data_IF_276075055626
#
_entry.id   IF_276075055626
#
_cell.length_a   1.000
_cell.length_b   1.000
_cell.length_c   1.000
_cell.angle_alpha   90.00
_cell.angle_beta   90.00
_cell.angle_gamma   90.00
#
_symmetry.space_group_name_H-M   'P 1'
#
loop_
_entity.id
_entity.type
_entity.pdbx_description
1 polymer ?
#
# COMPACT_ATOMS: atom_id res chain seq x y z
N UNK A 1 37.79 13.65 -6.65
CA UNK A 1 38.18 14.78 -6.91
C UNK A 1 37.37 14.68 -8.51
N UNK A 2 36.38 14.43 -9.11
CA UNK A 2 36.49 14.43 -11.11
C UNK A 2 35.39 15.50 -11.32
N UNK A 3 36.13 15.75 -12.75
CA UNK A 3 35.47 16.67 -13.61
C UNK A 3 35.22 15.72 -14.53
N UNK A 4 34.08 16.23 -14.81
CA UNK A 4 33.28 15.99 -16.12
C UNK A 4 33.00 17.04 -17.05
N UNK A 5 33.51 16.51 -17.63
CA UNK A 5 33.60 16.97 -19.45
C UNK A 5 32.92 17.03 -19.86
N UNK A 6 32.05 17.87 -20.83
CA UNK A 6 30.65 17.96 -21.78
C UNK A 6 30.95 18.70 -23.04
N UNK A 7 31.38 18.09 -23.92
CA UNK A 7 31.27 18.58 -24.71
C UNK A 7 30.70 17.51 -26.14
N UNK A 8 29.54 18.08 -26.85
CA UNK A 8 29.20 17.52 -27.97
C UNK A 8 27.73 16.41 -27.82
N UNK A 9 26.85 17.18 -27.22
CA UNK A 9 25.09 16.89 -27.86
C UNK A 9 24.97 18.55 -28.65
N UNK A 10 24.72 18.46 -29.78
CA UNK A 10 24.27 19.70 -30.36
C UNK A 10 22.67 19.66 -30.77
N UNK A 11 22.20 20.63 -30.48
CA UNK A 11 20.65 20.63 -30.32
C UNK A 11 20.40 21.75 -30.96
N UNK A 12 19.58 21.70 -32.73
CA UNK A 12 19.13 22.49 -33.30
C UNK A 12 17.60 23.45 -32.79
N UNK A 13 17.65 24.20 -32.34
CA UNK A 13 16.74 25.14 -32.29
C UNK A 13 16.37 25.70 -33.78
N UNK A 14 15.26 25.86 -34.17
CA UNK A 14 14.28 26.34 -35.67
C UNK A 14 14.31 27.89 -35.06
N UNK A 15 14.98 28.75 -35.84
CA UNK A 15 14.62 30.04 -36.07
C UNK A 15 13.33 30.54 -36.21
N UNK A 16 13.02 31.48 -35.36
CA UNK A 16 11.74 32.72 -35.45
C UNK A 16 12.01 33.26 -36.67
N UNK A 17 11.27 33.19 -37.72
CA UNK A 17 11.04 34.62 -39.02
C UNK A 17 10.64 35.76 -38.21
N UNK A 18 11.94 37.05 -39.14
CA UNK A 18 11.82 38.35 -38.44
C UNK A 18 11.42 38.83 -40.18
N UNK A 19 10.05 39.41 -39.65
CA UNK A 19 9.19 40.28 -40.54
C UNK A 19 8.89 41.40 -40.28
N UNK A 20 9.81 43.04 -40.74
CA UNK A 20 9.70 44.05 -40.18
C UNK A 20 8.68 45.42 -41.21
N UNK A 21 8.12 45.90 -40.97
CA UNK A 21 7.36 47.27 -41.21
C UNK A 21 6.30 46.99 -41.06
N UNK A 22 5.81 48.53 -41.14
CA UNK A 22 6.41 50.05 -40.63
C UNK A 22 6.08 50.92 -39.59
N UNK A 23 6.92 52.11 -39.08
CA UNK A 23 5.82 52.81 -38.40
C UNK A 23 5.21 54.03 -38.77
N UNK A 24 4.06 54.45 -38.67
CA UNK A 24 3.35 55.52 -38.62
C UNK A 24 2.89 55.99 -37.37
N UNK A 25 3.02 57.54 -36.67
CA UNK A 25 2.49 58.00 -36.08
C UNK A 25 0.56 58.05 -35.85
N UNK A 26 0.52 58.46 -34.64
CA UNK A 26 0.17 59.72 -34.20
C UNK A 26 -0.10 59.73 -32.60
N UNK A 27 0.86 61.03 -31.74
CA UNK A 27 0.06 61.06 -30.42
C UNK A 27 -0.56 61.36 -29.82
N UNK A 28 -1.64 61.57 -28.88
CA UNK A 28 -2.05 62.25 -28.20
C UNK A 28 -2.26 61.49 -26.98
N UNK A 29 -2.57 62.00 -25.77
CA UNK A 29 -2.63 61.76 -24.47
C UNK A 29 -1.81 60.64 -23.34
N UNK A 30 -0.93 61.05 -22.79
CA UNK A 30 -0.76 61.71 -21.16
C UNK A 30 -1.34 60.91 -19.93
N UNK A 31 -0.51 60.44 -19.24
CA UNK A 31 -0.80 60.57 -17.94
C UNK A 31 -2.29 59.57 -17.47
N UNK A 32 -2.28 58.30 -16.96
CA UNK A 32 -2.48 57.66 -15.91
C UNK A 32 -1.99 56.29 -16.29
N UNK A 33 -0.95 55.78 -15.38
CA UNK A 33 -0.74 54.42 -14.87
C UNK A 33 1.07 53.97 -14.63
N UNK A 34 1.71 54.71 -13.60
CA UNK A 34 2.70 54.39 -13.11
C UNK A 34 2.40 54.55 -11.65
N UNK A 35 1.24 53.92 -10.98
CA UNK A 35 1.48 53.97 -9.45
C UNK A 35 0.35 52.75 -9.22
N UNK A 36 0.91 51.65 -9.25
CA UNK A 36 -0.02 50.18 -8.62
C UNK A 36 1.21 49.42 -8.61
N UNK A 37 2.38 48.91 -7.96
CA UNK A 37 2.91 48.53 -7.11
C UNK A 37 3.28 48.25 -5.97
N UNK A 38 2.61 47.59 -5.26
CA UNK A 38 2.27 47.22 -3.98
C UNK A 38 2.41 48.52 -2.57
N UNK A 39 1.78 48.26 -1.75
CA UNK A 39 1.76 46.97 -0.90
C UNK A 39 0.37 46.37 -0.49
N UNK A 40 0.25 45.23 -0.06
CA UNK A 40 -0.41 44.43 0.86
C UNK A 40 0.21 43.09 0.61
N UNK A 41 0.98 42.99 1.48
CA UNK A 41 1.55 42.32 2.91
C UNK A 41 0.46 42.36 3.50
N UNK A 42 -0.36 41.46 3.90
CA UNK A 42 -0.98 40.75 5.51
C UNK A 42 -1.83 39.23 4.92
N UNK A 43 -1.13 38.01 4.34
CA UNK A 43 -1.71 37.14 4.64
C UNK A 43 -0.71 36.24 5.64
N UNK A 44 -1.65 36.40 6.54
CA UNK A 44 -1.16 35.90 7.83
C UNK A 44 -0.73 34.75 7.87
N UNK A 45 0.86 34.21 8.11
CA UNK A 45 1.20 32.99 8.25
C UNK A 45 1.00 32.03 8.68
N UNK A 46 -0.57 32.48 9.42
CA UNK A 46 -1.67 31.12 10.66
C UNK A 46 -2.47 30.75 9.24
N UNK A 47 -3.38 30.50 8.36
CA UNK A 47 -4.09 30.42 8.12
C UNK A 47 -4.06 29.18 7.45
N UNK A 48 -3.03 27.87 7.21
CA UNK A 48 -2.76 26.90 6.58
C UNK A 48 -2.75 26.33 7.87
N UNK A 49 -2.86 26.29 8.88
CA UNK A 49 -3.00 25.30 10.00
C UNK A 49 -4.07 24.72 11.00
N UNK A 50 -5.35 25.31 10.34
CA UNK A 50 -6.93 24.66 10.72
C UNK A 50 -7.34 24.14 9.45
N UNK A 51 -6.97 23.56 8.27
CA UNK A 51 -7.60 22.64 7.92
C UNK A 51 -7.91 21.46 8.70
N UNK A 52 -9.63 21.25 8.87
CA UNK A 52 -10.23 20.67 10.38
C UNK A 52 -9.72 19.02 9.40
N UNK A 53 -8.78 18.97 10.64
CA UNK A 53 -8.84 17.23 10.76
C UNK A 53 -9.67 16.16 10.37
N UNK A 54 -9.41 15.24 9.28
CA UNK A 54 -10.89 14.79 8.79
C UNK A 54 -10.47 13.36 9.39
N UNK A 55 -11.87 13.35 10.29
CA UNK A 55 -12.48 12.56 11.32
C UNK A 55 -12.29 10.80 10.66
N UNK A 56 -11.42 10.36 11.64
CA UNK A 56 -11.58 8.78 11.18
C UNK A 56 -12.90 8.53 10.80
N UNK A 57 -12.83 7.73 10.00
CA UNK A 57 -14.44 6.83 9.43
C UNK A 57 -13.90 5.60 8.75
N UNK A 58 -15.11 4.53 9.57
CA UNK A 58 -15.27 3.65 8.41
C UNK A 58 -15.77 3.60 7.10
N UNK A 59 -15.39 3.23 6.22
CA UNK A 59 -15.92 2.96 4.97
C UNK A 59 -16.16 1.68 4.83
N UNK A 60 -17.67 1.60 4.52
CA UNK A 60 -18.44 0.23 4.59
C UNK A 60 -18.10 -0.20 3.01
N UNK A 61 -17.87 -1.65 2.99
CA UNK A 61 -17.76 -2.66 1.54
C UNK A 61 -18.74 -2.15 0.79
N UNK A 62 -19.97 -1.68 1.21
CA UNK A 62 -21.34 -1.70 0.41
C UNK A 62 -21.37 0.08 -0.42
N UNK A 63 -20.84 0.83 0.24
CA UNK A 63 -20.39 1.87 0.03
C UNK A 63 -19.11 2.22 -0.96
N UNK A 64 -17.73 1.48 -0.74
CA UNK A 64 -16.83 1.12 -1.86
C UNK A 64 -17.59 0.57 -2.90
N UNK A 65 -18.31 -0.06 -3.03
CA UNK A 65 -18.93 -1.38 -4.35
C UNK A 65 -19.79 -0.05 -5.12
N UNK A 66 -20.53 0.98 -4.68
CA UNK A 66 -20.56 2.01 -5.51
C UNK A 66 -19.65 2.95 -6.03
N UNK A 67 -18.60 2.50 -5.48
CA UNK A 67 -17.95 3.63 -6.20
C UNK A 67 -16.58 3.39 -7.44
N UNK A 68 -17.42 2.05 -7.51
CA UNK A 68 -16.28 1.46 -8.81
C UNK A 68 -17.17 1.19 -10.12
N UNK A 69 -16.35 1.67 -11.07
CA UNK A 69 -16.51 1.84 -12.45
C UNK A 69 -17.39 0.53 -12.78
N UNK A 70 -17.95 0.11 -13.87
CA UNK A 70 -18.53 -0.92 -14.58
C UNK A 70 -17.00 -2.11 -14.49
N UNK A 71 -16.13 -1.34 -15.00
CA UNK A 71 -14.86 -2.73 -15.29
C UNK A 71 -13.53 -1.82 -14.39
N UNK A 72 -12.60 -3.41 -13.83
CA UNK A 72 -11.48 -2.49 -13.49
C UNK A 72 -10.04 -2.60 -14.18
N UNK A 73 -9.35 -2.53 -15.11
CA UNK A 73 -8.23 -2.77 -15.87
C UNK A 73 -7.19 -2.28 -14.89
N UNK A 74 -6.72 -3.48 -15.15
CA UNK A 74 -5.33 -3.98 -14.39
C UNK A 74 -3.88 -4.15 -14.98
N UNK A 75 -3.03 -4.60 -14.13
CA UNK A 75 -2.06 -4.88 -14.28
C UNK A 75 -0.96 -6.02 -13.53
N UNK A 76 -0.24 -6.97 -13.77
CA UNK A 76 0.95 -7.42 -12.55
C UNK A 76 1.56 -6.65 -11.99
N UNK A 77 1.66 -7.10 -10.57
CA UNK A 77 2.85 -6.33 -10.30
C UNK A 77 3.54 -7.52 -9.28
N UNK A 78 4.87 -7.74 -10.02
CA UNK A 78 5.76 -8.40 -9.78
C UNK A 78 6.79 -7.83 -8.60
N UNK A 79 6.35 -8.75 -7.80
CA UNK A 79 7.43 -8.32 -6.04
C UNK A 79 8.65 -9.41 -6.20
N UNK A 80 9.78 -8.77 -6.43
CA UNK A 80 10.72 -9.73 -6.14
C UNK A 80 11.47 -9.87 -4.75
N UNK A 81 11.85 -10.93 -4.50
CA UNK A 81 12.17 -11.67 -3.33
C UNK A 81 13.97 -11.92 -3.22
N UNK A 82 14.06 -11.77 -1.78
CA UNK A 82 15.50 -11.85 -1.72
C UNK A 82 15.61 -13.80 -1.91
N UNK A 83 14.74 -14.16 -1.81
CA UNK A 83 14.90 -15.63 -1.37
C UNK A 83 14.26 -16.40 -1.83
N UNK A 84 13.93 -17.86 -1.99
CA UNK A 84 12.77 -18.55 -2.85
C UNK A 84 11.79 -18.63 -2.10
N UNK A 85 10.49 -18.57 -1.83
CA UNK A 85 9.27 -18.96 -1.37
C UNK A 85 8.99 -20.71 -2.06
N UNK A 86 8.96 -21.21 -0.85
CA UNK A 86 7.86 -22.53 -1.27
C UNK A 86 7.28 -22.43 -1.17
N UNK A 87 5.68 -21.74 -2.39
CA UNK A 87 4.39 -22.16 -2.16
C UNK A 87 4.13 -23.39 -2.59
N UNK A 88 3.33 -24.02 -2.37
CA UNK A 88 2.62 -25.43 -2.33
C UNK A 88 2.31 -25.20 -3.78
N UNK A 89 2.68 -25.94 -4.76
CA UNK A 89 2.10 -26.27 -6.34
C UNK A 89 1.27 -26.64 -6.10
N UNK A 90 0.03 -25.92 -5.76
CA UNK A 90 -1.32 -26.19 -6.47
C UNK A 90 -1.92 -25.21 -7.98
N UNK A 91 -0.45 -24.91 -9.00
CA UNK A 91 -0.86 -24.58 -10.14
C UNK A 91 0.46 -24.36 -10.64
N UNK A 92 1.37 -25.44 -11.23
CA UNK A 92 2.41 -25.60 -12.05
C UNK A 92 1.91 -27.22 -12.32
N UNK A 93 1.02 -27.64 -13.37
CA UNK A 93 1.30 -28.56 -14.05
C UNK A 93 2.29 -29.46 -14.78
N UNK A 94 2.69 -30.43 -14.35
CA UNK A 94 4.25 -30.64 -15.51
C UNK A 94 3.70 -31.47 -17.29
N UNK A 95 4.65 -32.02 -17.63
CA UNK A 95 5.27 -32.79 -18.97
C UNK A 95 6.05 -31.80 -20.07
N UNK A 96 7.58 -32.42 -20.35
CA UNK A 96 7.36 -33.74 -20.95
C UNK A 96 8.64 -34.11 -20.80
N UNK A 97 9.22 -35.63 -20.64
CA UNK A 97 10.63 -36.26 -20.52
C UNK A 97 10.77 -36.42 -22.31
N UNK A 98 11.86 -36.47 -22.49
CA UNK A 98 12.68 -37.48 -23.27
C UNK A 98 13.76 -38.02 -22.88
N UNK A 99 14.22 -39.23 -23.09
CA UNK A 99 15.02 -40.46 -22.32
C UNK A 99 15.82 -40.33 -23.99
N UNK A 100 17.44 -40.39 -23.70
CA UNK A 100 17.64 -41.26 -24.44
C UNK A 100 19.48 -41.47 -24.13
N UNK A 101 19.52 -42.55 -24.02
CA UNK A 101 21.33 -42.72 -23.13
C UNK A 101 22.50 -42.57 -24.02
N UNK A 102 23.56 -42.19 -23.45
CA UNK A 102 24.66 -42.52 -24.09
C UNK A 102 25.78 -41.90 -22.54
N UNK A 103 26.42 -43.19 -22.32
CA UNK A 103 28.03 -42.99 -21.86
C UNK A 103 29.39 -42.78 -22.55
N UNK A 104 29.87 -41.82 -21.21
CA UNK A 104 31.35 -41.98 -21.60
C UNK A 104 31.93 -40.37 -20.69
N UNK A 105 32.98 -40.71 -20.16
CA UNK A 105 33.76 -40.45 -18.87
C UNK A 105 34.84 -39.36 -19.41
N UNK A 106 35.18 -38.42 -18.71
CA UNK A 106 36.30 -37.62 -18.74
C UNK A 106 36.06 -36.15 -18.66
N UNK A 107 36.67 -35.61 -17.93
CA UNK A 107 37.04 -33.73 -17.78
C UNK A 107 36.39 -33.14 -16.97
N UNK A 108 37.08 -32.59 -15.86
CA UNK A 108 36.50 -30.84 -15.14
C UNK A 108 36.06 -29.81 -16.47
N UNK A 109 35.30 -29.55 -15.55
CA UNK A 109 33.90 -28.85 -15.95
C UNK A 109 34.15 -27.61 -14.17
N UNK A 110 34.54 -26.51 -14.81
CA UNK A 110 34.28 -25.32 -13.65
C UNK A 110 33.05 -25.43 -12.93
N UNK A 111 32.69 -25.91 -11.70
CA UNK A 111 31.26 -25.93 -11.20
C UNK A 111 30.17 -24.84 -11.78
N UNK A 112 29.38 -24.71 -12.61
CA UNK A 112 28.46 -23.73 -13.12
C UNK A 112 28.37 -22.71 -11.46
N UNK A 113 28.57 -21.43 -11.58
CA UNK A 113 27.91 -20.67 -10.48
C UNK A 113 26.45 -20.74 -10.75
N UNK A 114 25.68 -21.10 -9.70
CA UNK A 114 23.94 -21.20 -9.27
C UNK A 114 24.06 -20.14 -9.21
N UNK A 115 23.64 -19.26 -10.28
CA UNK A 115 22.64 -18.08 -10.09
C UNK A 115 22.23 -18.53 -9.54
N UNK A 116 21.73 -18.56 -7.94
CA UNK A 116 20.17 -18.20 -7.40
C UNK A 116 19.15 -17.57 -8.00
N UNK A 117 18.13 -17.92 -8.84
CA UNK A 117 17.18 -17.67 -9.51
C UNK A 117 16.18 -16.85 -8.03
N UNK A 118 16.45 -15.60 -7.92
CA UNK A 118 15.45 -14.88 -6.71
C UNK A 118 14.14 -14.98 -7.86
N UNK A 119 13.01 -15.99 -6.40
CA UNK A 119 11.86 -16.21 -6.49
C UNK A 119 10.87 -14.77 -6.42
N UNK A 120 10.00 -14.68 -7.14
CA UNK A 120 9.23 -13.46 -7.38
C UNK A 120 7.38 -13.86 -7.17
N UNK A 121 6.27 -12.72 -6.00
CA UNK A 121 5.33 -13.07 -5.98
C UNK A 121 4.79 -12.03 -6.85
N UNK A 122 3.73 -12.76 -8.07
CA UNK A 122 2.82 -11.69 -8.89
C UNK A 122 1.24 -11.04 -8.21
N UNK A 123 0.88 -10.24 -7.45
CA UNK A 123 -0.53 -9.41 -6.87
C UNK A 123 -0.77 -8.62 -8.45
N UNK A 124 -2.05 -8.57 -8.53
CA UNK A 124 -2.68 -7.63 -9.33
C UNK A 124 -2.86 -6.43 -8.44
N UNK A 125 -2.67 -5.47 -9.43
CA UNK A 125 -3.19 -3.99 -9.37
C UNK A 125 -3.74 -3.11 -10.10
N UNK A 126 -4.86 -2.38 -9.76
CA UNK A 126 -5.53 -1.57 -10.74
C UNK A 126 -4.30 -0.54 -10.89
N UNK A 127 -4.64 -0.86 -12.80
CA UNK A 127 -4.20 0.36 -13.32
C UNK A 127 -4.29 2.28 -13.10
N UNK A 128 -3.11 3.19 -12.88
CA UNK A 128 -3.43 4.30 -12.71
C UNK A 128 -4.29 5.37 -13.66
N UNK A 129 -4.05 4.64 -14.75
CA UNK A 129 -5.03 5.67 -15.93
C UNK A 129 -6.53 5.36 -15.87
N UNK A 130 -6.61 3.75 -15.11
CA UNK A 130 -7.92 3.91 -15.02
C UNK A 130 -8.46 4.13 -14.01
N UNK A 131 -7.96 4.20 -12.55
CA UNK A 131 -8.46 5.63 -11.80
C UNK A 131 -8.61 6.73 -12.15
N UNK A 132 -7.63 7.25 -13.18
CA UNK A 132 -7.44 8.49 -13.89
C UNK A 132 -8.89 8.51 -14.81
N UNK A 133 -9.15 7.93 -15.48
CA UNK A 133 -10.18 7.66 -16.25
C UNK A 133 -11.69 7.73 -15.68
N UNK A 134 -12.12 7.30 -14.16
CA UNK A 134 -13.29 7.12 -13.76
C UNK A 134 -13.46 8.60 -13.58
N UNK A 135 -12.46 9.14 -12.62
CA UNK A 135 -12.56 10.51 -11.89
C UNK A 135 -12.96 11.44 -13.12
N UNK A 136 -12.29 11.50 -14.56
CA UNK A 136 -13.17 12.13 -15.37
C UNK A 136 -14.14 11.86 -15.43
N UNK A 137 -14.87 10.62 -15.95
CA UNK A 137 -15.89 10.45 -16.43
C UNK A 137 -16.89 10.76 -15.15
N UNK A 138 -16.57 10.79 -13.96
CA UNK A 138 -17.71 10.97 -13.04
C UNK A 138 -18.04 12.61 -12.98
N UNK A 139 -16.71 13.53 -13.41
CA UNK A 139 -16.66 14.91 -13.66
C UNK A 139 -17.27 15.49 -14.66
N UNK A 140 -17.44 14.86 -15.77
CA UNK A 140 -18.08 14.99 -16.91
C UNK A 140 -19.91 14.98 -16.67
N UNK A 141 -20.05 13.64 -15.94
CA UNK A 141 -21.38 13.44 -15.51
C UNK A 141 -22.41 14.51 -14.61
N UNK A 142 -21.66 15.36 -14.28
CA UNK A 142 -21.37 16.21 -12.38
C UNK A 142 -21.42 17.74 -13.46
N UNK A 143 -22.55 17.93 -13.96
CA UNK A 143 -22.84 19.63 -14.78
C UNK A 143 -22.48 21.09 -13.93
N UNK A 144 -21.99 20.67 -12.95
CA UNK A 144 -21.24 21.59 -11.65
C UNK A 144 -20.17 22.13 -12.06
N UNK A 145 -19.80 23.27 -12.49
CA UNK A 145 -18.94 24.74 -12.04
C UNK A 145 -17.39 24.30 -10.92
N UNK A 146 -17.93 23.55 -10.17
CA UNK A 146 -17.17 23.21 -8.88
C UNK A 146 -15.47 22.44 -8.96
N UNK A 147 -14.91 23.45 -8.69
CA UNK A 147 -13.28 22.46 -8.79
C UNK A 147 -13.29 20.95 -7.81
N UNK A 148 -13.13 20.11 -8.44
CA UNK A 148 -13.12 18.92 -7.38
C UNK A 148 -12.08 18.62 -7.44
N UNK A 149 -11.78 18.06 -6.20
CA UNK A 149 -10.29 17.64 -5.33
C UNK A 149 -9.63 16.38 -6.05
N UNK A 150 -10.35 15.58 -6.10
CA UNK A 150 -9.67 14.28 -7.51
C UNK A 150 -8.93 14.69 -8.23
N UNK A 151 -9.42 15.49 -9.01
CA UNK A 151 -8.47 15.23 -10.50
C UNK A 151 -6.75 15.50 -10.31
N UNK A 152 -6.66 16.80 -9.38
CA UNK A 152 -5.20 17.29 -9.24
C UNK A 152 -4.94 16.58 -7.90
N UNK A 153 -5.31 15.44 -7.47
CA UNK A 153 -4.65 14.38 -6.87
C UNK A 153 -4.18 13.81 -7.53
N UNK A 154 -4.38 13.33 -8.88
CA UNK A 154 -4.20 12.34 -9.75
C UNK A 154 -2.93 12.93 -10.85
N UNK A 155 -3.18 14.11 -10.98
CA UNK A 155 -2.49 14.71 -12.76
C UNK A 155 -1.20 15.48 -11.46
N UNK A 156 -1.05 15.42 -10.05
CA UNK A 156 -0.41 16.16 -9.75
C UNK A 156 1.29 15.07 -10.26
N UNK A 157 2.62 15.85 -10.32
CA UNK A 157 3.38 15.68 -10.29
C UNK A 157 4.16 15.07 -9.12
N UNK A 158 4.00 15.88 -8.36
CA UNK A 158 4.09 15.38 -6.97
C UNK A 158 3.63 14.54 -6.11
N UNK A 159 4.17 13.32 -5.59
CA UNK A 159 3.68 12.12 -4.82
C UNK A 159 2.69 12.24 -3.81
N UNK A 160 3.54 13.64 -3.35
CA UNK A 160 2.82 14.30 -1.74
C UNK A 160 2.42 15.77 -2.20
N UNK A 161 1.28 16.25 -1.39
CA UNK A 161 0.72 17.45 -1.27
C UNK A 161 0.31 17.59 0.71
N UNK A 162 0.98 17.70 1.32
CA UNK A 162 1.43 18.06 2.88
C UNK A 162 -0.64 18.75 2.96
N UNK A 163 -1.13 17.53 4.22
CA UNK A 163 -2.65 17.93 4.53
C UNK A 163 -3.10 18.00 3.58
N UNK A 164 -3.23 17.64 2.49
CA UNK A 164 -4.45 17.59 1.21
C UNK A 164 -4.30 16.37 0.77
N UNK A 165 -2.97 15.85 0.00
CA UNK A 165 -2.68 14.39 -0.11
C UNK A 165 -1.69 13.86 0.33
N UNK A 166 -1.53 12.86 0.91
CA UNK A 166 -0.21 12.54 1.37
C UNK A 166 -0.03 10.99 0.71
N UNK A 167 0.07 11.01 -0.58
CA UNK A 167 -0.32 10.02 -1.68
C UNK A 167 -0.70 8.66 -1.53
N UNK A 168 -0.34 8.03 -2.17
CA UNK A 168 -1.27 6.51 -1.66
C UNK A 168 -1.78 5.88 -3.59
N UNK A 169 -1.84 6.67 -4.48
CA UNK A 169 -2.47 6.25 -5.63
C UNK A 169 -1.37 5.56 -6.11
N UNK A 170 -0.12 5.36 -6.03
CA UNK A 170 0.73 4.89 -6.67
C UNK A 170 1.57 4.34 -5.48
N UNK A 171 1.76 2.67 -6.11
CA UNK A 171 3.03 1.81 -5.37
C UNK A 171 4.18 2.31 -5.32
N UNK A 172 4.66 2.47 -3.77
CA UNK A 172 6.22 2.93 -3.28
C UNK A 172 6.55 1.76 -3.54
N UNK A 173 7.96 1.56 -3.16
CA UNK A 173 9.18 0.53 -3.64
C UNK A 173 9.23 -0.16 -1.91
N UNK A 174 9.16 0.72 -1.31
CA UNK A 174 9.41 0.16 0.29
C UNK A 174 8.13 -0.96 0.71
N UNK A 175 6.82 -0.64 -0.43
CA UNK A 175 6.08 -1.74 0.08
C UNK A 175 6.30 -2.89 -0.69
N UNK A 176 7.05 -3.31 -1.85
CA UNK A 176 7.76 -3.96 -1.96
C UNK A 176 8.54 -4.83 -0.95
N UNK A 177 9.59 -4.27 -0.55
CA UNK A 177 10.24 -4.66 0.40
C UNK A 177 10.03 -5.00 1.26
N UNK A 178 8.77 -5.00 2.47
CA UNK A 178 8.23 -5.23 3.10
C UNK A 178 7.52 -6.47 2.96
N UNK A 179 6.89 -6.67 1.34
CA UNK A 179 6.52 -7.93 1.16
C UNK A 179 7.63 -9.14 1.21
N UNK A 180 8.90 -8.71 0.95
CA UNK A 180 9.74 -9.83 0.95
C UNK A 180 10.04 -10.18 2.31
N UNK A 181 10.36 -9.54 3.12
CA UNK A 181 10.21 -9.67 4.46
C UNK A 181 8.97 -10.45 5.15
N UNK A 182 7.67 -9.79 4.78
CA UNK A 182 6.15 -11.16 4.59
C UNK A 182 6.81 -12.54 4.81
N UNK A 183 7.18 -12.16 3.25
CA UNK A 183 7.08 -13.97 2.75
C UNK A 183 8.40 -14.95 2.88
N UNK A 184 9.05 -14.27 4.14
CA UNK A 184 9.90 -14.72 5.01
C UNK A 184 9.26 -15.43 6.05
N UNK A 185 8.86 -14.19 7.02
CA UNK A 185 8.26 -14.71 8.10
C UNK A 185 6.67 -15.44 8.34
N UNK A 186 6.10 -15.12 7.09
CA UNK A 186 4.64 -16.09 6.89
C UNK A 186 4.83 -16.85 5.86
N UNK A 187 6.04 -17.82 5.08
CA UNK A 187 6.54 -18.93 4.89
C UNK A 187 5.20 -19.91 5.18
N UNK A 188 4.36 -19.94 6.36
CA UNK A 188 3.69 -21.00 6.79
C UNK A 188 2.42 -20.24 7.29
N UNK A 189 1.47 -20.07 6.44
CA UNK A 189 -0.30 -19.74 6.33
C UNK A 189 -0.65 -19.59 7.68
N UNK A 190 -0.55 -20.60 7.89
CA UNK A 190 -1.04 -21.33 9.48
C UNK A 190 -1.06 -20.23 10.66
N UNK A 191 -0.35 -19.53 10.88
CA UNK A 191 0.57 -18.33 11.42
C UNK A 191 0.14 -17.15 11.58
N UNK A 192 -1.20 -16.96 10.36
CA UNK A 192 -1.42 -15.65 9.66
C UNK A 192 -3.08 -16.13 10.23
N UNK A 193 -3.49 -17.41 9.96
CA UNK A 193 -5.35 -16.95 10.21
C UNK A 193 -5.35 -16.50 12.01
N UNK A 194 -6.43 -16.49 12.07
CA UNK A 194 -7.20 -15.50 13.22
C UNK A 194 -6.26 -14.39 13.58
N UNK A 195 -5.28 -13.63 12.70
CA UNK A 195 -4.67 -12.52 13.71
C UNK A 195 -5.50 -11.52 13.18
N UNK A 196 -5.08 -10.47 14.04
CA UNK A 196 -5.34 -9.00 13.33
C UNK A 196 -4.56 -8.10 13.28
N UNK A 197 -4.44 -7.78 11.87
CA UNK A 197 -3.70 -7.22 11.53
C UNK A 197 -4.14 -5.49 10.61
N UNK A 198 -3.00 -4.45 10.82
CA UNK A 198 -2.95 -3.45 10.32
C UNK A 198 -1.84 -2.71 9.50
N UNK A 199 -2.52 -2.09 8.76
CA UNK A 199 -1.53 -0.87 7.36
C UNK A 199 -2.41 0.21 7.72
N UNK A 200 -1.45 0.76 8.31
CA UNK A 200 -1.24 2.19 8.61
C UNK A 200 -0.43 3.00 7.25
N UNK A 201 -1.31 3.83 6.85
CA UNK A 201 -0.80 4.64 5.50
C UNK A 201 -0.74 4.03 4.41
N UNK A 202 -2.13 2.76 4.30
CA UNK A 202 -1.42 2.07 3.22
C UNK A 202 -1.64 1.93 1.70
N UNK A 203 -2.20 3.29 1.36
CA UNK A 203 -1.89 3.24 0.15
C UNK A 203 -2.99 2.63 -1.30
N UNK A 204 -2.12 1.37 -1.84
CA UNK A 204 -2.26 0.61 -2.77
C UNK A 204 -2.43 -0.81 -1.88
N UNK A 205 -2.22 -0.94 -1.13
CA UNK A 205 -1.99 -2.12 0.29
C UNK A 205 -1.23 -3.09 -0.14
N UNK A 206 -0.30 -3.11 -0.83
CA UNK A 206 0.80 -4.41 -1.42
C UNK A 206 1.74 -5.26 -0.24
N UNK A 207 1.75 -5.10 0.89
CA UNK A 207 1.99 -5.37 2.12
C UNK A 207 0.79 -6.28 2.63
N UNK A 208 -0.64 -5.46 2.87
CA UNK A 208 -1.93 -6.61 3.16
C UNK A 208 -2.20 -7.25 2.27
N UNK A 209 -2.50 -7.14 1.08
CA UNK A 209 -2.46 -7.98 -0.08
C UNK A 209 -1.96 -9.12 -0.19
N UNK A 210 -0.29 -8.87 -0.09
CA UNK A 210 0.06 -10.30 0.26
C UNK A 210 -0.65 -11.23 1.00
N UNK A 211 -0.66 -10.89 2.17
CA UNK A 211 -1.08 -11.40 3.13
C UNK A 211 -2.68 -12.15 2.80
N UNK A 212 -3.42 -10.91 2.37
CA UNK A 212 -4.57 -11.51 1.74
C UNK A 212 -4.38 -12.69 0.68
N UNK A 213 -3.87 -12.62 -0.11
CA UNK A 213 -3.25 -13.58 -0.91
C UNK A 213 -3.29 -14.69 0.08
N UNK A 214 -2.15 -15.32 0.75
CA UNK A 214 -1.97 -16.39 1.65
C UNK A 214 -2.94 -17.02 1.71
N UNK A 215 -3.73 -15.99 2.43
CA UNK A 215 -4.98 -16.46 3.25
C UNK A 215 -6.19 -16.93 2.67
N UNK A 216 -6.36 -16.22 1.36
CA UNK A 216 -7.31 -16.98 -0.02
C UNK A 216 -6.93 -18.27 -0.45
N UNK A 217 -5.22 -18.03 -0.86
CA UNK A 217 -4.61 -19.43 -1.29
C UNK A 217 -4.57 -20.59 -0.57
N UNK A 218 -4.85 -20.37 1.02
CA UNK A 218 -4.78 -21.94 1.95
C UNK A 218 -5.89 -21.94 1.63
N UNK A 219 -6.28 -23.74 2.11
CA UNK A 219 -6.71 -24.78 2.23
C UNK A 219 -8.10 -24.15 3.32
N UNK A 220 -9.73 -24.30 3.20
CA UNK A 220 -10.07 -24.14 3.90
C UNK A 220 -10.14 -23.79 5.41
N UNK A 221 -10.12 -23.10 6.52
CA UNK A 221 -10.03 -23.42 7.76
C UNK A 221 -11.06 -23.92 8.23
N UNK A 222 -10.47 -24.83 9.19
CA UNK A 222 -11.40 -26.39 9.93
C UNK A 222 -11.83 -25.65 10.85
N UNK A 223 -11.33 -24.55 11.23
CA UNK A 223 -11.85 -23.64 12.81
C UNK A 223 -12.27 -22.45 12.40
N UNK A 224 -13.32 -22.19 13.36
CA UNK A 224 -13.84 -20.46 13.37
C UNK A 224 -12.89 -19.66 13.58
N UNK A 225 -11.71 -19.61 13.15
CA UNK A 225 -10.60 -18.16 13.51
C UNK A 225 -11.14 -17.38 12.75
N UNK A 226 -11.43 -16.40 13.01
CA UNK A 226 -11.76 -14.93 12.01
C UNK A 226 -10.65 -13.73 12.15
N UNK A 227 -10.03 -14.12 10.81
CA UNK A 227 -9.03 -12.89 10.63
C UNK A 227 -8.99 -11.41 10.40
N UNK A 228 -9.11 -10.41 10.78
CA UNK A 228 -9.34 -9.06 10.51
C UNK A 228 -8.14 -8.74 9.79
N UNK A 229 -8.39 -7.82 9.15
CA UNK A 229 -7.36 -6.74 7.82
C UNK A 229 -7.43 -5.72 7.78
N UNK A 230 -7.68 -4.59 8.89
CA UNK A 230 -7.83 -3.14 8.72
C UNK A 230 -6.40 -2.33 7.54
N UNK A 231 -7.28 -1.64 6.93
CA UNK A 231 -6.62 -0.96 5.70
C UNK A 231 -6.67 0.57 6.06
N UNK A 232 -5.75 1.12 6.65
CA UNK A 232 -6.01 2.76 6.90
C UNK A 232 -5.24 3.74 5.72
N UNK A 233 -6.28 4.34 5.62
CA UNK A 233 -5.70 5.78 5.08
C UNK A 233 -5.69 7.18 4.96
N UNK A 234 -4.86 7.89 4.87
CA UNK A 234 -5.51 9.30 5.06
C UNK A 234 -6.73 9.78 4.14
N UNK A 235 -6.86 9.49 2.86
CA UNK A 235 -7.94 10.02 2.08
C UNK A 235 -8.63 8.40 1.83
N UNK A 236 -9.97 9.08 1.72
CA UNK A 236 -11.07 8.14 0.92
C UNK A 236 -10.84 7.75 0.06
N UNK A 237 -10.80 8.90 -1.09
CA UNK A 237 -10.37 8.69 -2.10
C UNK A 237 -9.51 7.71 -2.76
N UNK A 238 -8.24 7.56 -1.86
CA UNK A 238 -7.58 5.82 -2.02
C UNK A 238 -7.92 5.06 -1.62
N UNK A 239 -9.04 5.16 -0.58
CA UNK A 239 -9.26 3.41 -0.50
C UNK A 239 -10.83 3.58 -1.58
N UNK A 240 -11.45 4.47 -1.95
CA UNK A 240 -12.09 4.09 -3.23
C UNK A 240 -12.01 3.30 -4.37
N UNK A 241 -10.52 4.18 -4.56
CA UNK A 241 -10.25 4.04 -6.13
C UNK A 241 -8.90 3.34 -6.32
N UNK A 242 -8.42 2.50 -5.51
CA UNK A 242 -6.82 2.16 -5.27
C UNK A 242 -7.14 0.78 -4.58
N UNK A 243 -7.78 1.13 -3.50
CA UNK A 243 -7.38 0.38 -2.11
C UNK A 243 -8.24 -1.11 -2.45
N UNK A 244 -9.14 -0.59 -2.24
CA UNK A 244 -10.44 -1.49 -2.45
C UNK A 244 -10.76 -2.37 -3.69
N UNK A 245 -10.42 -1.48 -5.14
CA UNK A 245 -10.49 -2.50 -6.24
C UNK A 245 -9.18 -3.33 -6.04
N UNK A 246 -7.95 -3.05 -5.38
CA UNK A 246 -6.77 -4.08 -5.43
C UNK A 246 -7.07 -5.06 -4.63
N UNK A 247 -7.94 -4.76 -3.37
CA UNK A 247 -8.14 -6.06 -2.39
C UNK A 247 -9.23 -7.27 -3.56
N UNK A 248 -10.24 -6.44 -4.50
CA UNK A 248 -11.02 -7.54 -5.47
C UNK A 248 -9.95 -8.06 -6.46
N UNK A 249 -9.14 -7.21 -6.76
CA UNK A 249 -8.21 -7.97 -7.93
C UNK A 249 -7.37 -9.24 -7.06
N UNK A 250 -7.43 -9.21 -6.12
CA UNK A 250 -6.33 -9.73 -5.02
C UNK A 250 -7.11 -11.05 -4.90
N UNK A 251 -8.32 -11.14 -4.28
CA UNK A 251 -9.67 -12.54 -4.57
C UNK A 251 -9.63 -12.58 -5.82
N UNK A 252 -10.19 -12.29 -6.94
CA UNK A 252 -9.97 -12.24 -8.37
C UNK A 252 -9.10 -13.44 -8.67
N UNK A 253 -7.90 -12.88 -8.17
CA UNK A 253 -6.53 -13.90 -8.46
C UNK A 253 -6.15 -14.94 -8.10
N UNK A 254 -7.51 -15.36 -7.02
CA UNK A 254 -6.87 -16.39 -6.06
C UNK A 254 -7.97 -17.33 -6.80
N UNK A 255 -7.58 -18.63 -6.06
CA UNK A 255 -8.23 -20.13 -6.55
C UNK A 255 -10.10 -19.62 -6.29
N UNK A 256 -10.36 -19.13 -5.45
CA UNK A 256 -11.53 -18.83 -4.68
C UNK A 256 -12.56 -18.20 -6.04
N UNK A 257 -11.94 -17.45 -6.70
CA UNK A 257 -12.89 -17.05 -7.98
C UNK A 257 -12.36 -18.18 -9.18
N UNK A 258 -12.11 -19.04 -9.13
CA UNK A 258 -11.58 -20.00 -10.45
C UNK A 258 -13.21 -20.11 -11.21
N UNK A 259 -14.17 -20.71 -10.41
CA UNK A 259 -14.96 -20.57 -10.71
C UNK A 259 -15.84 -19.36 -11.46
N UNK A 260 -15.99 -18.32 -10.80
CA UNK A 260 -16.38 -17.32 -11.39
C UNK A 260 -15.67 -16.82 -12.71
N UNK A 261 -14.16 -16.69 -13.23
CA UNK A 261 -13.80 -17.04 -14.23
C UNK A 261 -13.88 -17.46 -15.47
N UNK A 262 -14.62 -18.92 -15.06
CA UNK A 262 -14.79 -20.20 -15.47
C UNK A 262 -16.64 -19.85 -16.35
N UNK A 263 -17.24 -18.93 -16.05
CA UNK A 263 -18.23 -18.86 -16.31
C UNK A 263 -18.09 -17.19 -17.63
N UNK A 264 -17.08 -16.51 -17.69
CA UNK A 264 -16.97 -15.89 -18.63
C UNK A 264 -17.25 -16.90 -20.07
N UNK A 265 -17.74 -15.75 -21.06
CA UNK A 265 -17.54 -16.38 -22.49
C UNK A 265 -16.01 -16.62 -22.74
N UNK A 266 -16.31 -18.06 -23.78
CA UNK A 266 -15.47 -18.57 -24.29
C UNK A 266 -14.64 -17.56 -25.56
N UNK A 267 -14.93 -16.67 -26.09
CA UNK A 267 -14.22 -15.82 -26.21
C UNK A 267 -13.00 -15.10 -25.99
N UNK A 268 -13.38 -15.04 -24.80
CA UNK A 268 -12.46 -14.15 -24.10
C UNK A 268 -11.29 -15.09 -23.59
N UNK A 269 -10.05 -13.80 -23.58
CA UNK A 269 -8.90 -14.45 -23.35
C UNK A 269 -8.70 -15.42 -22.13
N UNK A 270 -7.96 -16.77 -21.79
CA UNK A 270 -8.08 -17.36 -20.38
C UNK A 270 -7.42 -16.38 -19.07
N UNK A 271 -8.05 -15.91 -18.30
CA UNK A 271 -7.35 -15.63 -17.23
C UNK A 271 -5.76 -15.66 -16.77
N UNK A 272 -4.49 -14.74 -17.07
CA UNK A 272 -3.38 -15.10 -16.53
C UNK A 272 -2.74 -13.82 -15.48
N UNK A 273 -2.57 -14.27 -14.35
CA UNK A 273 -2.39 -13.54 -13.51
C UNK A 273 -0.72 -13.04 -13.14
N UNK A 274 -0.62 -13.25 -15.25
CA UNK A 274 0.78 -12.48 -15.44
C UNK A 274 0.66 -11.61 -16.30
N UNK A 275 -0.54 -11.62 -17.09
CA UNK A 275 -0.87 -10.32 -17.65
C UNK A 275 -1.89 -9.23 -17.35
N UNK A 276 -1.52 -8.01 -18.37
CA UNK A 276 -2.91 -7.14 -17.92
C UNK A 276 -4.48 -7.39 -18.36
N UNK A 277 -5.47 -6.94 -17.70
CA UNK A 277 -6.54 -7.24 -18.51
C UNK A 277 -7.36 -6.30 -18.14
N UNK A 278 -8.92 -6.58 -18.18
CA UNK A 278 -9.85 -5.91 -17.41
C UNK A 278 -10.78 -6.85 -16.49
N UNK A 279 -11.50 -6.26 -15.61
CA UNK A 279 -12.11 -7.04 -14.61
C UNK A 279 -13.85 -6.78 -15.24
N UNK A 280 -14.62 -7.13 -15.39
CA UNK A 280 -15.79 -6.20 -15.23
C UNK A 280 -16.52 -6.11 -13.72
N UNK A 281 -17.14 -5.25 -13.35
CA UNK A 281 -17.98 -5.56 -11.88
C UNK A 281 -19.19 -5.65 -11.98
N UNK A 282 -19.52 -6.99 -11.57
CA UNK A 282 -20.91 -7.39 -11.84
C UNK A 282 -21.36 -7.79 -10.17
N UNK A 283 -22.50 -7.81 -9.58
CA UNK A 283 -23.31 -8.08 -9.13
C UNK A 283 -22.99 -9.01 -8.23
N UNK A 284 -22.60 -10.61 -9.25
CA UNK A 284 -22.77 -11.56 -9.10
C UNK A 284 -20.77 -11.90 -8.30
N UNK A 285 -20.21 -10.96 -9.50
CA UNK A 285 -18.67 -10.89 -8.58
C UNK A 285 -18.98 -10.27 -7.12
N UNK A 286 -19.41 -9.52 -6.72
CA UNK A 286 -19.65 -8.72 -5.66
C UNK A 286 -20.24 -10.00 -4.89
N UNK A 287 -21.04 -10.90 -4.32
CA UNK A 287 -21.95 -11.62 -4.09
C UNK A 287 -20.51 -12.70 -3.38
N UNK A 288 -20.44 -13.27 -4.75
CA UNK A 288 -19.05 -14.43 -4.53
C UNK A 288 -18.02 -13.95 -3.66
N UNK A 289 -17.48 -12.80 -4.01
CA UNK A 289 -16.43 -11.86 -3.42
C UNK A 289 -16.44 -11.80 -1.72
N UNK A 290 -18.11 -11.44 -1.22
CA UNK A 290 -18.45 -11.17 0.03
C UNK A 290 -18.67 -12.64 0.57
N UNK A 291 -19.12 -13.95 -0.15
CA UNK A 291 -19.56 -15.32 0.49
C UNK A 291 -17.74 -16.18 0.17
N UNK A 292 -16.62 -15.56 -0.27
CA UNK A 292 -16.00 -16.07 -0.35
C UNK A 292 -15.25 -15.52 1.00
N UNK A 293 -15.41 -14.51 1.64
CA UNK A 293 -14.73 -13.64 2.58
C UNK A 293 -15.26 -14.48 4.06
N UNK A 294 -16.41 -14.35 4.01
CA UNK A 294 -17.18 -14.73 5.25
C UNK A 294 -17.21 -16.28 5.32
N UNK A 295 -17.30 -17.23 4.04
CA UNK A 295 -16.47 -18.59 4.15
C UNK A 295 -15.31 -19.29 4.87
N UNK A 296 -13.79 -17.82 4.69
CA UNK A 296 -13.02 -17.56 5.02
C UNK A 296 -12.56 -17.13 6.36
N UNK A 297 -13.42 -16.92 7.29
CA UNK A 297 -13.50 -16.26 8.16
C UNK A 297 -12.85 -14.86 8.41
N UNK A 298 -12.57 -14.06 6.89
CA UNK A 298 -11.82 -13.04 6.72
C UNK A 298 -12.67 -11.79 6.78
N UNK A 299 -12.37 -10.89 7.74
CA UNK A 299 -13.14 -9.45 7.90
C UNK A 299 -11.84 -8.41 7.35
N UNK A 300 -12.45 -7.31 6.15
CA UNK A 300 -11.35 -6.18 5.70
C UNK A 300 -12.56 -5.00 6.25
N UNK A 301 -11.83 -3.87 6.91
CA UNK A 301 -12.16 -2.95 7.10
C UNK A 301 -11.43 -1.98 6.52
N UNK A 302 -11.99 -0.12 6.38
CA UNK A 302 -11.30 0.56 5.42
C UNK A 302 -11.44 1.60 5.96
N UNK A 303 -10.31 2.20 6.84
CA UNK A 303 -10.54 3.42 7.66
C UNK A 303 -9.97 4.82 6.94
N UNK A 304 -10.59 5.49 6.83
CA UNK A 304 -9.77 7.01 6.11
C UNK A 304 -10.25 8.13 7.40
N UNK A 305 -8.87 8.87 7.03
CA UNK A 305 -8.70 9.82 7.99
C UNK A 305 -7.38 10.31 8.75
N UNK A 306 -7.14 10.96 9.64
CA UNK A 306 -5.91 11.44 10.17
C UNK A 306 -5.44 10.11 11.49
N UNK A 307 -4.44 10.04 11.25
CA UNK A 307 -3.80 9.19 12.54
C UNK A 307 -4.14 9.50 14.03
N UNK A 308 -4.31 10.64 14.56
CA UNK A 308 -4.37 11.63 15.49
C UNK A 308 -6.05 11.33 15.54
N UNK A 309 -6.87 11.29 14.42
CA UNK A 309 -8.32 10.91 14.52
C UNK A 309 -8.64 9.38 15.07
N UNK A 310 -7.75 8.55 14.57
CA UNK A 310 -7.65 7.51 14.96
C UNK A 310 -7.54 6.69 16.13
N UNK A 311 -6.26 7.44 16.97
CA UNK A 311 -6.04 7.49 18.30
C UNK A 311 -7.52 7.80 18.87
N UNK A 312 -8.00 8.96 18.88
CA UNK A 312 -9.04 10.02 19.32
C UNK A 312 -10.12 9.23 18.93
N UNK A 313 -10.42 8.08 18.10
CA UNK A 313 -11.55 7.24 17.62
C UNK A 313 -12.85 7.22 19.13
N UNK A 314 -14.18 7.39 18.64
CA UNK A 314 -15.13 7.56 19.26
C UNK A 314 -15.87 6.48 20.21
N UNK A 315 -15.47 6.44 21.42
CA UNK A 315 -16.05 5.37 22.82
C UNK A 315 -16.88 4.15 22.13
N UNK A 316 -17.49 4.17 21.10
CA UNK A 316 -18.81 3.28 20.81
C UNK A 316 -18.44 2.59 19.91
N UNK A 317 -17.19 2.35 18.97
CA UNK A 317 -16.50 0.98 18.46
C UNK A 317 -15.29 1.19 18.09
N UNK A 318 -14.01 1.11 19.04
CA UNK A 318 -12.81 1.55 19.20
C UNK A 318 -12.03 0.60 18.49
N UNK A 319 -11.66 0.89 17.27
CA UNK A 319 -11.00 0.02 16.41
C UNK A 319 -9.35 -0.31 17.06
N UNK A 320 -9.04 0.46 18.09
CA UNK A 320 -7.91 0.67 18.93
C UNK A 320 -7.83 -0.66 20.24
N UNK A 321 -9.08 -0.78 20.81
CA UNK A 321 -9.39 -1.79 21.98
C UNK A 321 -8.83 -2.69 22.00
N UNK A 322 -8.28 -3.49 21.05
CA UNK A 322 -7.33 -4.11 20.93
C UNK A 322 -6.17 -4.61 20.64
N UNK A 323 -4.82 -5.10 20.70
CA UNK A 323 -3.74 -5.07 20.26
C UNK A 323 -4.08 -5.50 18.85
N UNK A 324 -3.28 -5.27 17.50
CA UNK A 324 -2.61 -6.20 16.65
C UNK A 324 -1.65 -7.23 16.46
N UNK A 325 -1.69 -8.21 15.71
CA UNK A 325 -0.71 -9.20 15.98
C UNK A 325 0.20 -8.42 14.54
N UNK A 326 0.27 -7.76 13.68
CA UNK A 326 0.32 -7.27 12.74
C UNK A 326 0.39 -6.05 12.31
N UNK A 327 1.13 -5.06 12.45
CA UNK A 327 1.35 -3.98 12.09
C UNK A 327 2.17 -3.35 11.23
N UNK A 328 1.83 -2.97 9.90
CA UNK A 328 2.78 -2.66 8.74
C UNK A 328 2.49 -1.18 8.45
N UNK A 329 3.52 -1.05 8.19
CA UNK A 329 3.45 0.87 7.65
C UNK A 329 4.47 1.13 6.25
N UNK A 330 4.58 1.38 5.04
CA UNK A 330 5.68 1.55 4.40
C UNK A 330 5.38 2.98 3.82
N UNK A 331 6.61 3.62 4.11
CA UNK A 331 6.82 4.94 3.50
C UNK A 331 6.05 6.49 4.69
N UNK A 332 5.68 5.89 6.33
CA UNK A 332 5.04 6.98 6.47
C UNK A 332 6.04 7.96 7.33
N UNK A 333 7.29 7.76 7.48
CA UNK A 333 8.11 8.77 8.16
C UNK A 333 9.01 9.80 7.33
N UNK A 334 8.79 10.32 6.09
CA UNK A 334 9.12 11.37 5.31
C UNK A 334 8.58 12.63 6.45
N UNK A 335 7.34 13.14 6.82
CA UNK A 335 7.17 14.09 7.58
C UNK A 335 7.46 14.09 8.83
N UNK A 336 8.45 14.72 9.20
CA UNK A 336 8.63 15.20 11.25
C UNK A 336 8.08 15.41 12.05
N UNK A 337 6.55 16.53 11.15
CA UNK A 337 5.37 17.19 11.67
C UNK A 337 4.71 15.76 12.42
N UNK A 338 4.21 14.77 11.75
CA UNK A 338 3.85 13.83 12.11
C UNK A 338 4.37 12.52 13.03
N UNK A 339 5.48 12.96 12.81
CA UNK A 339 6.68 11.23 13.48
C UNK A 339 5.84 11.46 14.87
N UNK A 340 5.92 12.09 15.85
CA UNK A 340 5.07 11.70 16.86
C UNK A 340 4.08 10.94 17.13
N UNK A 341 2.75 11.38 16.02
CA UNK A 341 1.73 11.08 15.80
C UNK A 341 1.77 9.10 15.39
N UNK A 342 2.44 9.34 14.80
CA UNK A 342 2.98 7.81 14.11
C UNK A 342 3.27 7.00 15.50
N UNK A 343 4.49 7.30 15.78
CA UNK A 343 5.10 6.39 17.04
C UNK A 343 4.08 6.49 18.07
N UNK A 344 3.06 7.65 18.58
CA UNK A 344 2.05 6.86 19.33
C UNK A 344 1.30 6.24 19.09
N UNK A 345 0.71 6.54 17.52
CA UNK A 345 -0.20 5.27 17.30
C UNK A 345 0.50 3.73 16.86
N UNK A 346 1.29 3.84 16.58
CA UNK A 346 2.17 2.30 16.36
C UNK A 346 2.83 1.69 17.66
N UNK A 347 2.49 2.52 19.07
CA UNK A 347 2.73 1.97 20.06
C UNK A 347 1.14 1.52 20.55
N UNK A 348 0.21 2.28 20.52
CA UNK A 348 -1.24 2.19 20.74
C UNK A 348 -1.57 0.56 20.39
N UNK A 349 -1.12 0.64 18.62
CA UNK A 349 -1.82 -0.85 17.84
C UNK A 349 -1.08 -1.88 18.45
N UNK A 350 0.19 -1.90 19.09
CA UNK A 350 0.80 -3.08 19.99
C UNK A 350 0.78 -3.01 21.28
N UNK A 351 -0.34 -2.12 22.24
CA UNK A 351 -0.32 -1.78 23.09
C UNK A 351 -0.71 -3.05 24.20
N UNK A 352 -0.46 -3.14 25.30
CA UNK A 352 -1.75 -4.35 25.99
C UNK A 352 -3.36 -3.54 25.70
N UNK A 353 -4.51 -4.79 25.98
CA UNK A 353 -5.85 -4.08 25.88
C UNK A 353 -5.94 -2.85 27.00
N UNK A 354 -6.72 -1.88 26.78
CA UNK A 354 -6.73 -0.81 27.09
C UNK A 354 -7.67 -1.14 28.23
N UNK A 355 -7.54 -1.37 29.69
CA UNK A 355 -8.54 -1.96 30.63
C UNK A 355 -9.45 -0.80 30.87
N UNK A 356 -10.51 -0.76 29.90
CA UNK A 356 -11.97 0.35 29.60
C UNK A 356 -12.64 -0.91 29.34
N UNK A 357 -13.63 -0.96 30.59
CA UNK A 357 -14.86 -1.58 31.11
C UNK A 357 -15.50 -3.14 29.98
N UNK A 358 -14.43 -3.41 28.87
CA UNK A 358 -14.99 -4.60 28.33
C UNK A 358 -15.17 -6.10 29.41
N UNK A 359 -16.42 -6.16 29.36
CA UNK A 359 -16.70 -7.10 30.24
C UNK A 359 -16.21 -8.20 30.65
N UNK A 360 -15.73 -8.23 31.55
CA UNK A 360 -14.64 -9.58 31.67
C UNK A 360 -14.77 -10.87 30.74
N UNK A 361 -16.22 -11.17 30.52
CA UNK A 361 -16.88 -12.19 29.78
C UNK A 361 -16.17 -12.20 28.12
N UNK A 362 -16.05 -11.00 27.80
CA UNK A 362 -15.36 -10.67 26.46
C UNK A 362 -14.02 -11.05 26.17
N UNK A 363 -13.25 -10.79 27.27
CA UNK A 363 -12.03 -10.62 26.77
C UNK A 363 -12.07 -12.16 27.39
N UNK A 364 -12.53 -12.88 28.16
CA UNK A 364 -11.61 -14.24 28.41
C UNK A 364 -12.12 -15.19 26.92
N UNK A 365 -13.61 -15.04 26.94
CA UNK A 365 -14.13 -15.90 25.38
C UNK A 365 -13.10 -15.31 24.63
N UNK A 366 -12.08 -14.79 24.24
CA UNK A 366 -11.49 -14.26 22.76
C UNK A 366 -9.82 -15.04 23.29
N UNK A 367 -9.38 -14.53 24.37
CA UNK A 367 -8.14 -15.20 25.16
C UNK A 367 -8.08 -16.57 25.02
N UNK A 368 -9.40 -17.49 25.14
CA UNK A 368 -9.44 -18.79 25.30
C UNK A 368 -9.36 -19.13 23.76
N UNK A 369 -9.58 -18.47 22.77
CA UNK A 369 -9.93 -18.78 21.45
C UNK A 369 -8.84 -18.51 20.89
N UNK A 370 -7.98 -18.01 21.62
CA UNK A 370 -6.09 -17.75 21.18
C UNK A 370 -5.33 -18.60 21.44
N UNK A 371 -5.89 -19.82 22.39
CA UNK A 371 -4.55 -20.77 23.15
C UNK A 371 -4.76 -22.26 22.41
N UNK A 372 -4.82 -22.63 21.27
CA UNK A 372 -4.26 -23.68 20.61
C UNK A 372 -3.44 -23.53 19.49
N UNK A 373 -1.79 -23.92 19.62
CA UNK A 373 -1.29 -25.00 20.11
C UNK A 373 -0.11 -24.81 19.97
N UNK A 374 0.17 -26.20 20.92
CA UNK A 374 1.32 -26.76 21.51
C UNK A 374 2.98 -25.95 20.50
N UNK A 375 3.94 -25.26 21.68
CA UNK A 375 4.94 -25.35 21.97
C UNK A 375 5.06 -26.14 23.29
N UNK A 376 5.90 -27.22 22.80
CA UNK A 376 6.60 -28.02 23.86
C UNK A 376 7.76 -27.56 23.49
N UNK A 377 8.21 -26.83 24.14
CA UNK A 377 9.77 -26.72 24.68
C UNK A 377 10.57 -25.38 25.42
N UNK A 378 10.16 -25.74 26.61
CA UNK A 378 11.00 -24.98 27.75
C UNK A 378 11.91 -23.31 27.68
N UNK A 379 10.87 -22.32 27.77
CA UNK A 379 11.35 -21.35 28.40
C UNK A 379 10.29 -20.57 28.93
N UNK A 380 9.86 -20.09 29.31
CA UNK A 380 9.22 -18.15 29.90
C UNK A 380 7.75 -18.37 29.11
N UNK A 381 6.97 -18.13 29.69
CA UNK A 381 5.61 -17.96 29.19
C UNK A 381 5.30 -16.49 28.61
N UNK A 382 6.10 -15.82 27.40
CA UNK A 382 5.39 -14.82 26.46
C UNK A 382 5.18 -15.18 25.36
N UNK A 383 3.44 -14.53 25.51
CA UNK A 383 2.90 -14.26 24.44
C UNK A 383 3.35 -14.05 23.12
N UNK A 384 3.26 -14.50 21.95
CA UNK A 384 4.16 -14.10 20.67
C UNK A 384 4.32 -12.60 20.63
N UNK A 385 4.48 -11.66 21.08
CA UNK A 385 4.63 -10.33 20.99
C UNK A 385 3.87 -9.49 19.52
N UNK A 386 3.45 -8.49 19.54
CA UNK A 386 3.17 -7.95 18.09
C UNK A 386 4.16 -8.10 17.33
N UNK A 387 4.13 -8.26 16.02
CA UNK A 387 5.20 -8.02 14.83
C UNK A 387 4.88 -6.65 14.34
N UNK A 388 5.54 -5.51 14.44
CA UNK A 388 5.54 -4.17 13.76
C UNK A 388 6.72 -3.99 12.90
N UNK A 389 6.33 -3.87 11.64
CA UNK A 389 7.13 -3.42 10.65
C UNK A 389 7.39 -1.87 9.66
N UNK A 390 8.34 -1.22 9.66
CA UNK A 390 8.28 -0.24 9.18
C UNK A 390 9.05 0.13 7.94
N UNK A 391 8.53 0.05 6.82
CA UNK A 391 9.36 0.18 5.39
C UNK A 391 10.02 1.61 5.35
N UNK A 392 10.83 1.86 4.96
CA UNK A 392 11.32 3.31 4.52
C UNK A 392 12.30 3.82 4.08
N UNK A 393 12.33 4.71 3.21
CA UNK A 393 13.92 5.57 2.83
C UNK A 393 14.62 5.52 3.98
N UNK A 394 15.76 5.74 3.50
CA UNK A 394 17.04 6.15 4.72
C UNK A 394 16.75 7.28 4.79
N UNK A 395 16.56 8.68 3.62
CA UNK A 395 16.53 9.47 3.74
C UNK A 395 15.47 10.49 2.47
N UNK A 396 14.66 11.36 3.17
CA UNK A 396 13.55 11.69 2.05
C UNK A 396 14.15 13.69 2.29
N UNK A 397 14.47 13.19 1.03
CA UNK A 397 14.82 14.68 0.23
C UNK A 397 13.84 15.81 0.52
N UNK A 398 13.66 17.42 0.66
CA UNK A 398 12.71 18.43 0.55
C UNK A 398 11.87 18.24 1.69
N UNK A 399 11.61 17.18 1.90
CA UNK A 399 10.41 17.09 3.49
C UNK A 399 11.20 16.66 4.65
N UNK A 400 12.38 16.10 4.48
CA UNK A 400 13.91 16.48 5.82
C UNK A 400 13.36 14.96 6.54
N UNK A 401 12.66 14.20 6.20
CA UNK A 401 12.54 12.81 7.13
C UNK A 401 13.03 11.95 6.81
N UNK A 402 13.96 11.26 7.91
CA UNK A 402 14.87 9.91 7.39
C UNK A 402 15.19 8.67 8.89
N UNK A 403 15.37 8.13 8.56
CA UNK A 403 15.03 6.35 9.26
C UNK A 403 16.22 7.00 10.79
N UNK A 404 17.01 7.52 10.68
CA UNK A 404 17.84 8.25 12.07
C UNK A 404 16.87 8.53 13.02
N UNK A 405 16.69 10.22 12.25
CA UNK A 405 15.59 10.56 13.44
C UNK A 405 13.66 9.67 13.81
N UNK A 406 13.64 8.92 13.03
CA UNK A 406 12.61 7.66 13.36
C UNK A 406 12.86 7.31 14.33
N UNK A 407 14.20 6.72 14.57
CA UNK A 407 15.05 5.81 15.13
C UNK A 407 15.79 6.31 16.50
N UNK A 408 15.66 7.24 16.54
CA UNK A 408 15.70 8.50 17.54
C UNK A 408 14.37 8.83 18.16
N UNK A 409 13.26 8.64 17.71
CA UNK A 409 11.90 9.64 18.12
C UNK A 409 11.37 7.72 19.27
N UNK A 410 11.98 6.72 18.31
CA UNK A 410 11.69 5.38 18.79
C UNK A 410 11.81 5.55 20.07
N UNK A 411 13.61 5.29 20.16
CA UNK A 411 14.05 5.17 21.53
C UNK A 411 13.61 6.62 22.51
N UNK A 412 13.09 7.67 22.45
CA UNK A 412 12.61 8.41 23.22
C UNK A 412 11.47 7.88 23.91
N UNK A 413 10.68 7.23 23.64
CA UNK A 413 9.23 6.62 23.53
C UNK A 413 10.08 5.26 24.05
N UNK A 414 10.60 5.20 24.48
CA UNK A 414 11.53 3.87 24.78
C UNK A 414 11.09 2.60 24.04
N UNK A 415 11.44 2.75 23.13
CA UNK A 415 10.96 1.47 21.82
C UNK A 415 12.34 1.39 21.24
N UNK A 416 12.57 0.20 20.95
CA UNK A 416 13.41 -0.33 20.02
C UNK A 416 13.78 -0.57 18.17
N UNK A 417 14.65 -0.34 17.78
CA UNK A 417 14.16 -0.77 16.22
C UNK A 417 15.63 -1.66 15.91
N UNK A 418 15.09 -2.39 14.77
CA UNK A 418 16.08 -3.69 14.64
C UNK A 418 15.95 -3.37 12.87
N UNK A 419 17.08 -3.34 11.85
CA UNK A 419 16.69 -3.77 10.69
C UNK A 419 16.96 -4.86 10.14
N UNK A 420 15.70 -5.39 9.59
CA UNK A 420 15.73 -6.52 9.71
C UNK A 420 16.02 -6.65 7.85
N UNK A 421 15.79 -5.40 6.76
CA UNK A 421 15.95 -5.24 5.42
C UNK A 421 16.98 -4.02 5.14
N UNK A 422 17.67 -4.28 4.12
CA UNK A 422 18.53 -3.06 3.54
C UNK A 422 18.68 -3.64 2.22
N UNK A 423 18.53 -2.43 1.36
CA UNK A 423 18.59 -2.43 0.17
C UNK A 423 19.73 -0.92 -0.27
N UNK A 424 20.75 -0.99 -0.85
CA UNK A 424 21.67 -0.26 -1.40
C UNK A 424 21.57 0.11 -2.81
N UNK A 425 20.87 0.04 -3.58
CA UNK A 425 20.49 -0.05 -4.83
C UNK A 425 19.48 1.39 -4.83
N UNK A 426 20.06 2.07 -6.12
CA UNK A 426 19.50 3.15 -5.98
C UNK A 426 19.45 4.13 -4.62
N UNK A 427 17.92 4.96 -4.35
CA UNK A 427 17.51 5.36 -2.90
C UNK A 427 17.84 4.28 -2.14
N UNK A 428 18.79 4.13 -0.85
CA UNK A 428 19.13 3.52 0.23
C UNK A 428 17.32 3.41 1.22
N UNK A 429 17.20 1.96 1.32
CA UNK A 429 15.53 1.57 1.56
C UNK A 429 15.95 0.54 2.93
N UNK A 430 15.21 0.50 3.44
CA UNK A 430 15.06 0.04 5.42
C UNK A 430 13.88 -0.75 4.95
N UNK A 431 13.89 -2.00 5.71
CA UNK A 431 12.31 -2.11 6.77
C UNK A 431 13.18 -2.61 8.22
N UNK A 432 12.40 -1.80 9.02
CA UNK A 432 12.60 -1.89 10.48
C UNK A 432 11.52 -2.60 11.38
N UNK A 433 12.25 -3.63 11.85
CA UNK A 433 11.50 -4.42 13.59
C UNK A 433 11.26 -3.42 14.61
N UNK A 434 9.87 -2.95 14.82
CA UNK A 434 9.84 -2.15 16.19
C UNK A 434 9.31 -2.83 17.24
N UNK A 435 10.25 -2.89 18.69
CA UNK A 435 9.16 -3.53 19.63
C UNK A 435 9.39 -2.19 20.82
N UNK A 436 8.37 -2.47 21.63
CA UNK A 436 8.30 -2.05 23.13
C UNK A 436 7.94 -2.86 24.05
N UNK A 437 8.71 -2.66 25.37
CA UNK A 437 8.83 -3.01 26.60
C UNK A 437 7.53 -3.29 27.53
#
# INVERSE_FOLDING_TARGET
>A
MFKFNFSDIDLEIPEADQQQDPISSNAENQDAKANELQPLLDVKEGDYMHKKLTSARELQINQLAKSLPPALSYSPLVVPLTYDVQLNPATDTPKQDKQTPSTTTDESVPKPKVKKRRGSITLLRRDLYDARYQLISETEETDTSTEQPGLDFVDNPSDLVPGVYEGGLKTWECSLDLVDCLSTIYSDTSKLRGKRIIEIGCGTAVPSLYLLRLLLSAPRPEESLRTEIILQDYNDLVLQLVTFPNVLLTWYSSPLAESYRERRDADEEPFDPHKAGDMPITPDLMSEFQASLESYGITIRFISGSWQSLIDEHPAQPILTYPFDVVLTSETIYNMDNLSILINLLKVTMGKPTSGEATSEAIAEKLNNSLTLDDNETNGNQSPGSLCLVAAKVLYFGVGGSVIDFERAVVRERGKTEKILQREEGIKRTVLRLTWN
#
